data_IF_490716952511
#
_entry.id   IF_490716952511
#
_cell.length_a   1.000
_cell.length_b   1.000
_cell.length_c   1.000
_cell.angle_alpha   90.00
_cell.angle_beta   90.00
_cell.angle_gamma   90.00
#
_symmetry.space_group_name_H-M   'P 1'
#
loop_
_entity.id
_entity.type
_entity.pdbx_description
1 polymer ?
#
# COMPACT_ATOMS: atom_id res chain seq x y z
N UNK A 1 -15.99 14.89 -13.30
CA UNK A 1 -15.55 13.55 -12.57
C UNK A 1 -14.34 14.21 -11.42
N UNK A 2 -14.89 13.58 -10.88
CA UNK A 2 -13.84 14.06 -9.21
C UNK A 2 -12.72 13.14 -9.81
N UNK A 3 -11.31 13.84 -9.27
CA UNK A 3 -10.05 13.86 -9.83
C UNK A 3 -9.81 12.15 -9.18
N UNK A 4 -8.89 11.32 -9.56
CA UNK A 4 -8.74 10.44 -8.50
C UNK A 4 -8.05 10.32 -7.58
N UNK A 5 -7.62 11.48 -6.83
CA UNK A 5 -6.50 12.04 -6.11
C UNK A 5 -7.77 12.53 -5.02
N UNK A 6 -9.07 12.81 -5.31
CA UNK A 6 -9.94 13.59 -4.21
C UNK A 6 -10.23 12.43 -3.65
N UNK A 7 -10.72 11.04 -4.08
CA UNK A 7 -11.52 10.27 -3.14
C UNK A 7 -10.72 9.78 -2.18
N UNK A 8 -9.22 9.40 -2.31
CA UNK A 8 -8.56 8.92 -0.64
C UNK A 8 -8.24 9.75 -0.46
N UNK A 9 -8.74 11.05 -0.24
CA UNK A 9 -8.27 12.06 0.87
C UNK A 9 -9.76 11.94 1.63
N UNK A 10 -11.05 11.69 0.57
CA UNK A 10 -12.27 11.66 1.30
C UNK A 10 -12.65 10.67 2.08
N UNK A 11 -11.89 9.36 1.75
CA UNK A 11 -12.24 8.17 2.63
C UNK A 11 -11.47 8.43 3.94
N UNK A 12 -9.61 9.09 4.19
CA UNK A 12 -9.25 9.10 5.30
C UNK A 12 -9.99 10.14 6.25
N UNK A 13 -10.85 11.57 5.55
CA UNK A 13 -11.52 12.51 6.64
C UNK A 13 -12.38 11.88 7.05
N UNK A 14 -13.35 10.93 6.39
CA UNK A 14 -14.19 9.98 6.88
C UNK A 14 -14.00 9.04 8.53
N UNK A 15 -12.59 8.27 7.67
CA UNK A 15 -12.17 7.87 8.91
C UNK A 15 -11.94 8.58 10.29
N UNK A 16 -11.24 10.00 9.99
CA UNK A 16 -10.80 10.46 10.98
C UNK A 16 -12.37 11.15 12.09
N UNK A 17 -13.22 11.40 11.20
CA UNK A 17 -15.02 12.21 11.73
C UNK A 17 -15.53 11.08 12.47
N UNK A 18 -15.26 9.95 12.06
CA UNK A 18 -15.44 8.27 13.17
C UNK A 18 -14.62 8.05 14.42
N UNK A 19 -13.94 8.58 14.39
CA UNK A 19 -13.07 8.89 15.71
C UNK A 19 -11.57 7.34 15.75
N UNK A 20 -11.69 7.28 14.41
CA UNK A 20 -10.25 6.41 13.65
C UNK A 20 -9.52 7.20 14.21
N UNK A 21 -8.45 6.59 14.54
CA UNK A 21 -7.16 6.96 15.20
C UNK A 21 -6.02 6.25 14.33
N UNK A 22 -5.29 6.94 13.72
CA UNK A 22 -3.69 6.57 13.18
C UNK A 22 -2.56 6.79 13.93
N UNK A 23 -1.63 5.67 14.58
CA UNK A 23 -1.00 6.91 15.72
C UNK A 23 0.26 6.06 14.81
N UNK A 24 0.18 4.84 13.55
CA UNK A 24 1.90 4.54 13.28
C UNK A 24 1.39 4.09 11.78
N UNK A 25 1.65 4.57 10.87
CA UNK A 25 1.26 4.19 9.33
C UNK A 25 2.51 3.96 8.28
N UNK A 26 2.68 2.76 8.08
CA UNK A 26 3.68 2.36 6.72
C UNK A 26 3.36 2.83 5.14
N UNK A 27 3.93 3.24 4.51
CA UNK A 27 4.01 3.49 3.42
C UNK A 27 5.12 2.79 2.53
N UNK A 28 4.18 1.58 1.75
CA UNK A 28 5.52 1.06 0.97
C UNK A 28 5.35 0.92 -0.37
N UNK A 29 6.13 1.54 -1.41
CA UNK A 29 6.37 2.20 -2.49
C UNK A 29 5.51 3.37 -2.53
N UNK A 30 6.66 4.35 -1.57
CA UNK A 30 6.05 5.31 -1.68
C UNK A 30 6.27 6.21 -2.33
N UNK A 31 7.33 6.36 -3.44
CA UNK A 31 7.77 7.28 -4.31
C UNK A 31 7.85 8.25 -4.09
N UNK A 32 7.37 9.58 -4.49
CA UNK A 32 7.72 10.86 -4.22
C UNK A 32 6.99 11.80 -2.75
N UNK A 33 6.14 10.21 -1.70
CA UNK A 33 5.44 10.62 -1.06
C UNK A 33 3.84 11.29 -0.83
N UNK A 34 3.06 11.19 -1.97
CA UNK A 34 2.43 12.20 -2.42
C UNK A 34 0.97 11.55 -2.08
N UNK A 35 0.92 10.20 -1.81
CA UNK A 35 -0.30 9.65 -0.56
C UNK A 35 0.01 9.97 0.69
N UNK A 36 1.28 9.39 1.18
CA UNK A 36 1.64 10.04 2.62
C UNK A 36 1.45 11.36 3.09
N UNK A 37 1.77 12.40 1.70
CA UNK A 37 1.99 13.55 2.48
C UNK A 37 -0.19 13.75 2.54
N UNK A 38 -0.82 13.73 1.25
CA UNK A 38 -1.90 13.85 2.01
C UNK A 38 -2.98 13.58 3.14
N UNK A 39 -2.45 12.22 3.37
CA UNK A 39 -3.06 11.77 4.84
C UNK A 39 -2.69 12.06 5.77
N UNK A 40 -1.03 12.57 5.86
CA UNK A 40 -0.53 13.66 6.87
C UNK A 40 -0.82 14.72 7.27
N UNK A 41 -1.91 15.38 6.32
CA UNK A 41 -2.61 16.93 6.20
C UNK A 41 -3.79 16.75 6.98
N UNK A 42 -4.64 15.30 7.20
CA UNK A 42 -6.00 14.78 7.74
C UNK A 42 -4.96 14.16 9.05
N UNK A 43 -4.23 13.36 9.49
CA UNK A 43 -3.57 12.34 10.68
C UNK A 43 -2.17 13.52 10.92
N UNK A 44 -2.03 14.85 11.52
CA UNK A 44 -1.03 15.37 11.07
C UNK A 44 -0.08 14.76 12.88
N UNK A 45 -0.30 14.16 13.50
CA UNK A 45 0.23 13.06 15.00
C UNK A 45 0.83 12.21 14.50
N UNK A 46 0.30 11.39 13.34
CA UNK A 46 0.99 10.14 12.89
C UNK A 46 2.42 9.88 12.86
N UNK A 47 3.24 8.88 13.26
CA UNK A 47 4.70 8.56 12.81
C UNK A 47 4.02 7.44 11.53
N UNK A 48 4.82 8.28 10.55
CA UNK A 48 4.81 7.43 9.15
C UNK A 48 6.02 6.74 9.17
N UNK A 49 6.35 5.69 8.20
CA UNK A 49 7.03 5.21 7.82
C UNK A 49 7.46 5.10 6.36
N UNK A 50 8.04 5.21 5.71
CA UNK A 50 7.82 5.51 3.85
C UNK A 50 8.99 4.54 3.33
N UNK A 51 8.56 3.40 3.29
CA UNK A 51 9.81 2.37 2.28
C UNK A 51 9.96 2.83 0.34
N UNK A 52 10.85 3.00 0.50
CA UNK A 52 11.15 2.96 -1.19
C UNK A 52 12.35 1.96 -1.51
N UNK A 53 12.29 2.00 -2.83
CA UNK A 53 13.58 0.90 -3.89
C UNK A 53 14.49 2.30 -3.93
N UNK A 54 13.82 3.42 -4.18
CA UNK A 54 14.90 4.65 -4.64
C UNK A 54 15.14 5.82 -3.73
N UNK A 55 16.06 6.25 -3.73
CA UNK A 55 16.56 7.54 -2.63
C UNK A 55 16.41 8.62 -3.53
N UNK A 56 16.14 8.84 -4.25
CA UNK A 56 15.76 9.87 -5.23
C UNK A 56 15.18 11.02 -4.66
N UNK A 57 14.18 11.03 -4.04
CA UNK A 57 13.11 11.74 -3.14
C UNK A 57 13.80 11.73 -1.98
N UNK A 58 14.79 11.34 -0.95
CA UNK A 58 14.72 10.85 0.07
C UNK A 58 14.57 11.83 1.19
N UNK A 59 15.36 13.56 0.61
CA UNK A 59 15.34 14.54 1.39
C UNK A 59 13.62 15.13 1.16
N UNK A 60 12.83 14.68 0.91
CA UNK A 60 11.51 15.16 0.72
C UNK A 60 10.69 14.22 1.52
N UNK A 61 10.79 13.04 1.47
CA UNK A 61 10.51 11.92 1.81
C UNK A 61 11.01 11.69 4.05
N UNK A 62 12.06 11.93 4.08
CA UNK A 62 12.59 12.67 5.74
C UNK A 62 11.63 14.00 6.07
N UNK A 63 11.39 14.77 5.48
CA UNK A 63 10.25 15.76 6.00
C UNK A 63 8.55 14.76 6.33
N UNK A 64 8.15 14.14 5.73
CA UNK A 64 7.05 13.13 6.12
C UNK A 64 7.09 11.99 7.24
N UNK A 65 8.20 11.26 7.15
CA UNK A 65 8.21 10.58 8.52
C UNK A 65 9.80 9.89 8.18
N UNK A 66 9.81 8.34 8.91
CA UNK A 66 10.94 7.88 8.79
C UNK A 66 11.46 6.97 7.79
N UNK A 67 12.43 7.68 6.90
CA UNK A 67 12.18 6.56 5.44
C UNK A 67 13.31 5.65 5.53
N UNK A 68 13.04 4.65 4.74
CA UNK A 68 14.25 3.33 4.83
C UNK A 68 13.97 3.04 3.11
N UNK A 69 15.08 3.48 2.76
CA UNK A 69 15.90 2.90 1.61
C UNK A 69 15.70 0.86 1.11
N UNK A 70 15.34 0.55 1.19
CA UNK A 70 14.57 -0.84 0.65
C UNK A 70 13.95 -1.54 -0.15
N UNK A 71 14.30 -2.45 -0.56
CA UNK A 71 13.45 -3.34 -1.62
C UNK A 71 12.71 -4.63 -0.73
N UNK A 72 11.30 -4.58 -0.58
CA UNK A 72 10.74 -5.63 0.24
C UNK A 72 10.21 -7.21 -0.49
N UNK A 73 10.60 -8.36 0.07
CA UNK A 73 9.68 -9.29 -0.60
C UNK A 73 9.02 -10.10 0.70
N UNK A 74 9.20 -11.34 0.32
CA UNK A 74 8.91 -12.53 1.33
C UNK A 74 9.48 -12.94 2.33
N UNK A 75 10.96 -13.24 1.77
CA UNK A 75 12.21 -13.77 2.52
C UNK A 75 13.49 -12.74 2.26
N UNK A 76 14.45 -13.42 2.92
CA UNK A 76 16.29 -12.11 2.94
C UNK A 76 16.41 -13.10 1.51
N UNK A 77 16.72 -12.68 0.37
CA UNK A 77 17.35 -13.49 -0.91
C UNK A 77 17.76 -12.40 -1.60
N UNK A 78 18.73 -13.22 -3.11
CA UNK A 78 18.26 -11.58 -4.18
C UNK A 78 17.82 -12.34 -5.05
N UNK A 79 17.29 -11.38 -5.50
CA UNK A 79 16.42 -11.20 -6.84
C UNK A 79 16.36 -10.09 -7.74
N UNK A 80 16.26 -10.17 -8.94
CA UNK A 80 16.42 -9.22 -9.77
C UNK A 80 14.87 -8.00 -10.07
N UNK A 81 15.61 -7.02 -10.01
CA UNK A 81 14.81 -5.91 -9.89
C UNK A 81 14.20 -4.96 -10.84
N UNK A 82 13.28 -4.54 -11.49
CA UNK A 82 13.16 -3.88 -12.69
C UNK A 82 12.71 -2.40 -12.32
N UNK A 83 13.80 -1.65 -13.18
CA UNK A 83 13.76 -0.31 -12.92
C UNK A 83 14.21 0.57 -13.91
N UNK A 84 13.88 1.95 -14.18
CA UNK A 84 13.76 3.18 -14.55
C UNK A 84 14.41 4.01 -14.40
N UNK A 85 14.62 4.81 -15.15
CA UNK A 85 15.73 6.01 -14.91
C UNK A 85 14.81 6.90 -15.89
N UNK A 86 13.64 6.67 -16.44
CA UNK A 86 12.98 7.36 -17.19
C UNK A 86 11.33 8.09 -16.03
N UNK A 87 11.59 9.30 -15.82
CA UNK A 87 10.83 9.78 -14.84
C UNK A 87 8.93 9.05 -15.18
N UNK A 88 9.13 9.26 -15.82
CA UNK A 88 7.23 8.18 -16.83
C UNK A 88 7.25 7.26 -16.43
N UNK A 89 8.08 6.29 -16.14
CA UNK A 89 8.44 4.64 -15.97
C UNK A 89 8.51 4.31 -14.67
N UNK A 90 9.34 5.12 -13.89
CA UNK A 90 9.65 4.78 -12.34
C UNK A 90 8.48 4.53 -11.51
N UNK A 91 7.29 4.76 -11.60
CA UNK A 91 6.31 4.41 -10.78
C UNK A 91 5.89 2.71 -11.05
N UNK A 92 6.39 2.09 -12.13
CA UNK A 92 6.52 0.92 -12.92
C UNK A 92 7.59 -0.26 -12.30
N UNK A 93 8.51 0.34 -11.22
CA UNK A 93 9.47 -0.20 -10.82
C UNK A 93 9.25 -1.41 -10.04
N UNK A 94 9.48 -2.63 -10.42
CA UNK A 94 9.11 -3.77 -9.60
C UNK A 94 9.84 -4.96 -9.44
N UNK A 95 10.21 -6.00 -8.99
CA UNK A 95 10.06 -7.20 -8.61
C UNK A 95 9.66 -8.40 -10.03
N UNK A 96 9.08 -7.55 -10.44
CA UNK A 96 8.08 -8.20 -11.82
C UNK A 96 8.64 -7.94 -13.08
N UNK A 97 8.35 -8.01 -14.39
CA UNK A 97 8.72 -7.57 -15.42
C UNK A 97 7.25 -6.95 -15.75
N UNK A 98 7.23 -5.78 -15.92
CA UNK A 98 5.70 -4.97 -16.41
C UNK A 98 5.71 -5.44 -18.14
N UNK A 99 4.44 -5.96 -18.81
CA UNK A 99 3.99 -5.85 -19.98
C UNK A 99 3.60 -4.55 -20.54
N UNK A 100 4.40 -3.83 -21.08
CA UNK A 100 4.54 -2.50 -21.76
C UNK A 100 5.97 -2.48 -22.57
N UNK A 101 6.14 -1.77 -23.65
CA UNK A 101 6.78 -1.07 -23.97
C UNK A 101 8.19 -0.58 -23.38
N UNK A 102 7.77 -0.01 -21.86
CA UNK A 102 8.66 0.84 -21.57
C UNK A 102 10.05 -0.19 -21.66
N UNK A 103 10.99 0.35 -21.56
CA UNK A 103 12.25 -0.14 -21.12
C UNK A 103 12.69 0.05 -19.58
N UNK A 104 13.25 -1.26 -19.05
CA UNK A 104 13.91 -1.14 -17.93
C UNK A 104 15.22 -1.98 -17.65
N UNK A 105 16.07 -1.38 -16.99
CA UNK A 105 16.93 -2.33 -16.87
C UNK A 105 16.75 -2.94 -15.36
N UNK A 106 17.36 -3.70 -15.38
CA UNK A 106 17.45 -5.36 -14.69
C UNK A 106 19.28 -5.29 -13.45
N UNK A 107 18.66 -5.55 -12.21
CA UNK A 107 19.70 -5.35 -11.32
C UNK A 107 19.53 -6.34 -10.28
N UNK A 108 20.44 -6.98 -9.88
CA UNK A 108 20.16 -7.52 -8.81
C UNK A 108 20.11 -6.90 -7.75
N UNK A 109 19.45 -7.22 -6.34
CA UNK A 109 19.00 -6.46 -5.49
C UNK A 109 19.32 -8.01 -4.17
N UNK A 110 19.31 -7.23 -3.25
CA UNK A 110 18.85 -7.88 -1.73
C UNK A 110 17.17 -7.37 -1.55
N UNK A 111 16.39 -8.58 -1.49
CA UNK A 111 15.05 -8.46 -0.96
C UNK A 111 15.18 -8.55 0.70
N UNK A 112 14.06 -7.97 1.59
CA UNK A 112 13.58 -8.26 2.93
C UNK A 112 12.39 -8.55 3.19
N UNK A 113 12.10 -9.41 4.52
CA UNK A 113 10.23 -8.92 4.67
C UNK A 113 10.64 -7.32 5.34
N UNK A 114 9.46 -6.99 6.00
CA UNK A 114 8.60 -5.87 5.77
C UNK A 114 9.26 -5.84 7.19
N UNK A 115 8.58 -7.09 7.44
CA UNK A 115 8.84 -7.14 9.46
C UNK A 115 10.53 -6.69 10.17
N UNK A 116 11.04 -7.32 9.22
CA UNK A 116 12.47 -6.88 9.13
C UNK A 116 13.21 -5.49 9.51
N UNK A 117 12.44 -4.67 9.19
CA UNK A 117 12.71 -3.11 8.23
C UNK A 117 12.05 -2.25 9.35
N UNK A 118 10.89 -1.99 9.84
CA UNK A 118 10.12 -1.22 10.39
C UNK A 118 10.58 -1.86 11.64
N UNK A 119 10.31 -1.23 12.82
CA UNK A 119 10.20 -1.34 14.16
C UNK A 119 8.99 -2.30 14.57
N UNK A 120 9.12 -3.09 15.66
CA UNK A 120 8.22 -4.04 16.28
C UNK A 120 7.03 -3.34 17.21
N UNK A 121 6.35 -2.91 16.63
CA UNK A 121 5.19 -2.31 17.07
C UNK A 121 4.26 -2.24 16.47
N UNK A 122 2.59 -1.75 17.16
CA UNK A 122 1.34 -1.90 16.14
C UNK A 122 1.17 -1.00 15.02
N UNK A 123 0.62 -1.06 14.01
CA UNK A 123 0.30 -0.42 12.64
C UNK A 123 -0.91 -0.74 12.71
N UNK A 124 -1.35 0.96 12.73
CA UNK A 124 -3.35 0.94 12.50
C UNK A 124 -3.20 1.05 10.74
N UNK A 125 -2.22 1.15 10.06
CA UNK A 125 -2.76 0.88 8.64
C UNK A 125 -1.47 0.62 7.83
N UNK A 126 -1.09 0.27 7.01
CA UNK A 126 -0.17 -0.45 6.26
C UNK A 126 -0.47 -0.26 4.63
N UNK A 127 0.00 0.57 3.48
CA UNK A 127 -0.32 0.81 2.52
C UNK A 127 0.90 0.15 1.56
N UNK A 128 0.54 -0.39 0.41
CA UNK A 128 1.18 -1.17 -0.63
C UNK A 128 1.19 -1.00 -2.05
N UNK A 129 2.06 -0.30 -2.42
CA UNK A 129 2.06 -0.25 -4.02
C UNK A 129 3.40 -0.21 -4.48
N UNK A 130 3.79 -1.71 -4.58
CA UNK A 130 5.15 -2.57 -5.37
C UNK A 130 5.20 -2.84 -6.61
N UNK A 131 3.68 -2.79 -7.62
CA UNK A 131 3.82 -3.34 -8.49
C UNK A 131 3.34 -4.99 -8.27
N UNK A 132 2.84 -5.65 -7.88
CA UNK A 132 2.75 -7.05 -7.98
C UNK A 132 3.07 -8.03 -6.98
N UNK A 133 4.43 -7.41 -5.94
CA UNK A 133 4.61 -8.17 -5.10
C UNK A 133 3.75 -8.08 -3.30
N UNK A 134 3.04 -7.30 -3.55
CA UNK A 134 2.07 -7.12 -2.34
C UNK A 134 2.05 -8.26 -1.58
N UNK A 135 1.12 -9.43 -2.34
CA UNK A 135 1.14 -10.54 -1.33
C UNK A 135 2.17 -11.25 -0.90
N UNK A 136 3.02 -11.62 -1.64
CA UNK A 136 4.63 -11.75 -1.17
C UNK A 136 4.83 -11.17 -0.01
N UNK A 137 5.29 -9.99 -0.05
CA UNK A 137 5.49 -9.15 1.29
C UNK A 137 4.62 -9.66 2.22
N UNK A 138 3.00 -9.93 2.42
CA UNK A 138 2.18 -10.16 3.24
C UNK A 138 2.73 -11.59 3.78
N UNK A 139 2.77 -12.41 2.91
CA UNK A 139 2.90 -13.65 3.05
C UNK A 139 4.58 -13.63 4.28
N UNK A 140 5.60 -13.12 3.84
CA UNK A 140 6.98 -12.71 4.48
C UNK A 140 6.47 -12.15 5.89
N UNK A 141 5.62 -11.48 6.41
CA UNK A 141 5.33 -10.57 7.48
C UNK A 141 4.13 -10.92 7.53
N UNK A 142 3.55 -11.78 7.53
CA UNK A 142 2.23 -12.18 8.53
C UNK A 142 1.76 -12.03 9.63
N UNK A 143 2.66 -12.16 10.36
CA UNK A 143 2.47 -11.49 11.76
C UNK A 143 2.06 -10.19 12.34
N UNK A 144 3.37 -9.55 11.29
CA UNK A 144 2.56 -7.88 10.96
C UNK A 144 1.62 -7.36 10.71
N UNK A 145 1.12 -8.11 9.47
CA UNK A 145 -0.21 -7.48 9.19
C UNK A 145 -1.37 -8.19 10.36
N UNK A 146 -1.54 -9.50 10.71
CA UNK A 146 -2.39 -10.12 11.77
C UNK A 146 -2.46 -8.78 12.84
N UNK A 147 -1.85 -8.38 13.42
CA UNK A 147 -1.93 -7.13 13.82
C UNK A 147 -2.25 -5.67 13.46
N UNK A 148 -2.34 -5.55 12.45
CA UNK A 148 -2.36 -4.10 11.46
C UNK A 148 -4.27 -4.07 11.26
N UNK A 149 -4.59 -3.04 11.54
CA UNK A 149 -6.30 -2.89 11.50
C UNK A 149 -6.71 -2.74 10.30
N UNK A 150 -5.90 -1.71 9.24
CA UNK A 150 -6.10 -1.78 7.71
C UNK A 150 -5.17 -1.78 6.90
N UNK A 151 -5.12 -2.31 5.94
CA UNK A 151 -4.32 -2.62 4.97
C UNK A 151 -4.99 -1.74 3.46
N UNK A 152 -4.65 -1.21 2.75
CA UNK A 152 -4.71 -0.94 1.27
C UNK A 152 -3.62 -0.79 0.69
N UNK A 153 -4.42 -1.68 -0.37
CA UNK A 153 -3.06 -2.44 -1.73
C UNK A 153 -4.09 -1.38 -2.94
N UNK A 154 -2.86 -1.48 -4.17
CA UNK A 154 -3.56 -1.47 -5.13
C UNK A 154 -3.34 -2.98 -5.81
N UNK A 155 -4.51 -2.63 -6.26
CA UNK A 155 -4.86 -4.00 -7.13
C UNK A 155 -5.22 -4.36 -8.91
N UNK A 156 -4.23 -4.66 -9.63
CA UNK A 156 -4.14 -4.36 -10.89
C UNK A 156 -5.60 -5.38 -11.41
N UNK A 157 -6.40 -4.57 -12.18
CA UNK A 157 -7.36 -5.51 -13.33
C UNK A 157 -7.23 -6.43 -14.23
N UNK A 158 -5.42 -5.46 -15.15
CA UNK A 158 -5.08 -6.33 -16.13
C UNK A 158 -3.66 -6.29 -15.82
N UNK A 159 -3.44 -7.88 -16.41
CA UNK A 159 -1.97 -8.10 -15.62
C UNK A 159 -0.75 -7.06 -16.28
N UNK A 160 -0.43 -6.20 -15.69
CA UNK A 160 0.82 -5.17 -15.84
C UNK A 160 1.92 -4.93 -15.90
N UNK A 161 1.76 -6.33 -14.61
CA UNK A 161 3.11 -7.21 -14.72
C UNK A 161 3.20 -8.63 -14.52
N UNK A 162 3.95 -9.26 -15.39
CA UNK A 162 3.65 -10.66 -15.95
C UNK A 162 4.18 -11.19 -14.78
N UNK A 163 2.93 -12.06 -14.62
CA UNK A 163 3.09 -13.41 -13.70
C UNK A 163 2.57 -12.66 -12.23
N UNK A 164 2.71 -11.72 -12.05
CA UNK A 164 1.91 -10.94 -10.42
C UNK A 164 0.36 -11.04 -10.57
N UNK A 165 -0.18 -11.46 -9.21
CA UNK A 165 -1.57 -11.38 -8.97
C UNK A 165 -2.62 -10.08 -9.56
N UNK A 166 -3.54 -10.63 -10.16
CA UNK A 166 -4.92 -9.76 -10.14
C UNK A 166 -5.84 -9.39 -9.07
N UNK A 167 -6.47 -8.79 -9.16
CA UNK A 167 -7.18 -7.86 -7.89
C UNK A 167 -8.17 -9.36 -7.17
N UNK A 168 -8.95 -10.67 -8.16
CA UNK A 168 -9.16 -11.80 -7.31
C UNK A 168 -8.82 -12.34 -6.55
N UNK A 169 -7.15 -12.74 -6.93
CA UNK A 169 -6.27 -13.00 -5.99
C UNK A 169 -6.10 -11.70 -4.34
N UNK A 170 -5.61 -10.85 -4.96
CA UNK A 170 -6.20 -9.99 -3.48
C UNK A 170 -7.28 -10.01 -2.83
N UNK A 171 -8.19 -9.92 -3.13
CA UNK A 171 -9.52 -10.36 -2.35
C UNK A 171 -9.72 -11.68 -2.00
N UNK A 172 -9.04 -12.91 -2.80
CA UNK A 172 -9.25 -14.29 -1.90
C UNK A 172 -8.17 -14.14 -0.71
N UNK A 173 -6.79 -13.86 -1.04
CA UNK A 173 -5.97 -13.92 -0.17
C UNK A 173 -6.30 -13.58 1.03
N UNK A 174 -6.63 -11.84 1.24
CA UNK A 174 -7.32 -11.10 1.92
C UNK A 174 -7.67 -11.69 3.05
N UNK A 175 -8.77 -12.10 2.30
CA UNK A 175 -10.17 -13.11 3.08
C UNK A 175 -9.43 -14.31 4.00
N UNK A 176 -8.85 -15.01 3.43
CA UNK A 176 -8.05 -16.58 4.14
C UNK A 176 -7.44 -14.93 5.68
N UNK A 177 -6.70 -14.52 4.80
CA UNK A 177 -6.03 -13.89 6.43
C UNK A 177 -6.78 -12.77 7.13
N UNK A 178 -7.78 -13.45 7.33
CA UNK A 178 -8.96 -12.51 8.13
C UNK A 178 -9.33 -11.28 7.98
N UNK A 179 -8.96 -10.59 6.61
CA UNK A 179 -9.28 -9.43 6.07
C UNK A 179 -10.88 -9.37 5.44
N UNK A 180 -11.38 -8.46 5.59
CA UNK A 180 -12.42 -8.14 4.41
C UNK A 180 -12.29 -6.63 3.58
N UNK A 181 -12.58 -6.65 2.51
CA UNK A 181 -13.04 -5.05 1.98
C UNK A 181 -13.78 -4.10 2.98
N UNK A 182 -13.30 -3.19 3.15
CA UNK A 182 -13.59 -1.65 4.03
C UNK A 182 -13.86 -0.82 2.65
N UNK A 183 -13.47 -0.53 2.17
CA UNK A 183 -13.77 0.54 1.05
C UNK A 183 -12.84 0.71 -0.34
N UNK A 184 -13.44 0.84 -1.59
CA UNK A 184 -12.27 1.00 -2.64
C UNK A 184 -12.09 2.03 -2.96
N UNK A 185 -11.35 2.55 -4.28
CA UNK A 185 -11.42 3.50 -4.70
C UNK A 185 -10.72 2.66 -6.50
N UNK A 186 -11.04 3.37 -7.78
CA UNK A 186 -10.95 2.93 -9.02
C UNK A 186 -10.10 3.81 -9.92
N UNK A 187 -9.13 3.25 -10.44
CA UNK A 187 -8.01 4.20 -11.57
C UNK A 187 -8.71 3.88 -12.97
N UNK A 188 -9.38 4.85 -12.97
CA UNK A 188 -9.19 4.87 -14.83
C UNK A 188 -8.69 5.56 -15.49
N UNK A 189 -8.13 5.34 -16.73
CA UNK A 189 -7.24 5.12 -17.96
C UNK A 189 -8.10 5.03 -19.09
N UNK A 190 -8.36 6.24 -19.89
CA UNK A 190 -9.03 6.35 -21.07
C UNK A 190 -10.12 5.90 -21.12
N UNK A 191 -11.24 5.66 -19.73
CA UNK A 191 -11.97 5.34 -20.05
C UNK A 191 -12.27 3.60 -19.22
N UNK A 192 -11.09 2.81 -19.53
CA UNK A 192 -10.77 1.95 -19.26
C UNK A 192 -10.61 1.42 -17.31
N UNK A 193 -10.91 0.54 -16.54
CA UNK A 193 -10.62 0.23 -15.29
C UNK A 193 -9.32 -0.52 -15.41
N UNK A 194 -8.51 0.24 -14.88
CA UNK A 194 -6.95 -0.07 -14.82
C UNK A 194 -6.58 -1.06 -13.49
N UNK A 195 -7.09 -0.17 -12.26
CA UNK A 195 -6.62 -0.90 -11.07
C UNK A 195 -7.60 -0.27 -9.66
N UNK A 196 -7.67 -1.30 -8.77
CA UNK A 196 -8.78 -0.62 -7.85
C UNK A 196 -7.71 -0.76 -6.35
N UNK A 197 -7.56 -0.10 -5.89
CA UNK A 197 -7.55 0.25 -4.45
C UNK A 197 -8.42 0.02 -3.46
N UNK A 198 -8.40 -1.38 -3.29
CA UNK A 198 -8.74 -1.45 -1.99
C UNK A 198 -8.25 -1.44 -0.60
N UNK A 199 -8.98 -0.98 0.45
CA UNK A 199 -9.17 -0.52 1.71
C UNK A 199 -9.36 -2.09 2.46
N UNK A 200 -8.78 -2.99 2.76
CA UNK A 200 -9.01 -3.55 3.84
C UNK A 200 -9.27 -3.13 5.10
N UNK A 201 -10.04 -4.25 6.23
CA UNK A 201 -10.19 -4.23 7.62
C UNK A 201 -10.21 -5.73 8.09
N UNK A 202 -9.45 -5.67 8.90
CA UNK A 202 -8.77 -6.95 10.14
C UNK A 202 -10.07 -6.96 10.87
N UNK A 203 -10.85 -8.54 10.85
CA UNK A 203 -11.85 -8.89 11.07
C UNK A 203 -11.67 -9.47 12.51
N UNK A 204 -10.34 -9.92 12.72
CA UNK A 204 -10.16 -10.20 14.16
C UNK A 204 -10.02 -9.47 15.42
N UNK A 205 -9.94 -7.92 15.07
CA UNK A 205 -9.62 -6.84 15.82
C UNK A 205 -10.42 -6.61 16.46
N UNK A 206 -10.47 -6.15 17.81
CA UNK A 206 -11.70 -6.10 19.08
C UNK A 206 -12.94 -5.14 18.05
N UNK A 207 -14.39 -5.92 18.33
CA UNK A 207 -15.56 -5.46 17.33
C UNK A 207 -15.64 -3.87 17.64
N UNK A 208 -15.34 -3.24 18.42
CA UNK A 208 -14.77 -1.40 18.68
C UNK A 208 -14.57 -1.24 17.59
N UNK A 209 -13.32 -1.36 16.64
CA UNK A 209 -12.19 -0.83 15.78
C UNK A 209 -13.50 -1.00 14.58
N UNK A 210 -14.03 -2.54 14.51
CA UNK A 210 -14.69 -2.87 13.27
C UNK A 210 -16.45 -2.09 13.05
N UNK A 211 -16.65 -1.76 14.69
CA UNK A 211 -17.80 -0.92 14.73
C UNK A 211 -17.80 0.53 14.21
N UNK A 212 -16.46 0.86 15.09
CA UNK A 212 -16.18 2.83 14.42
C UNK A 212 -15.93 2.70 13.05
N UNK A 213 -15.30 2.04 12.24
CA UNK A 213 -15.12 2.04 11.04
C UNK A 213 -16.77 1.84 9.94
N UNK A 214 -17.63 0.50 10.73
CA UNK A 214 -18.76 0.20 9.89
C UNK A 214 -19.87 1.39 10.29
N UNK A 215 -20.01 2.14 11.33
CA UNK A 215 -20.93 3.39 11.51
C UNK A 215 -20.44 4.32 10.50
N UNK A 216 -19.21 4.39 9.41
CA UNK A 216 -18.99 4.93 8.68
C UNK A 216 -20.57 4.77 7.20
N UNK A 217 -20.76 3.42 7.10
CA UNK A 217 -21.68 3.54 6.34
C UNK A 217 -23.21 3.01 6.38
N UNK A 218 -23.42 2.90 7.93
CA UNK A 218 -24.46 2.44 8.46
C UNK A 218 -25.07 3.55 9.26
N UNK A 219 -25.71 4.61 8.85
CA UNK A 219 -26.26 5.53 9.58
C UNK A 219 -27.22 4.77 10.07
N UNK A 220 -27.68 4.70 11.58
CA UNK A 220 -28.86 4.19 11.84
C UNK A 220 -30.04 5.00 10.72
N UNK A 221 -31.03 4.30 10.63
CA UNK A 221 -32.24 4.47 9.81
C UNK A 221 -32.97 5.21 11.18
#
# INVERSE_FOLDING_TARGET
MPKPIEAHTNLYKRLKEHGVKLNNVIDVGCYKGSWTSKVKDIYPETNYYLIDASDKHEDELKKLGTFYKEIIGQKLEEREFNYSNNELAETGNSLYDENSNAKFNKQKVLVKPLKDIVPEQTYELIKMDVQGAELEIIEGSLQLFQKTKFVQLECPVHPNNIGAPLFEHYINYMANCNFKVFDIDSLFLNGKLMAVDFLFVNKTLPAATILEADKLYYKEQ
#
